data_IF_389584172933
#
_entry.id   IF_389584172933
#
_cell.length_a   1.000
_cell.length_b   1.000
_cell.length_c   1.000
_cell.angle_alpha   90.00
_cell.angle_beta   90.00
_cell.angle_gamma   90.00
#
_symmetry.space_group_name_H-M   'P 1'
#
loop_
_entity.id
_entity.type
_entity.pdbx_description
1 polymer ?
#
# COMPACT_ATOMS: atom_id res chain seq x y z
N UNK A 1 19.11 -0.08 -13.69
CA UNK A 1 18.14 -0.52 -12.71
C UNK A 1 17.43 0.15 -11.81
N UNK A 2 16.29 0.32 -12.15
CA UNK A 2 15.39 1.33 -11.08
C UNK A 2 15.46 0.67 -9.63
N UNK A 3 15.98 1.72 -8.50
CA UNK A 3 15.73 2.09 -6.99
C UNK A 3 14.48 2.11 -7.20
N UNK A 4 13.76 1.96 -5.94
CA UNK A 4 12.30 2.52 -5.25
C UNK A 4 12.90 2.64 -3.74
N UNK A 5 12.15 3.77 -3.44
CA UNK A 5 11.93 3.82 -2.12
C UNK A 5 10.37 4.47 -2.01
N UNK A 6 9.96 4.24 -0.55
CA UNK A 6 8.17 4.87 -0.46
C UNK A 6 9.08 5.96 0.83
N UNK A 7 8.45 7.23 0.69
CA UNK A 7 7.91 7.97 1.97
C UNK A 7 6.90 8.58 2.71
N UNK A 8 6.58 8.51 3.62
CA UNK A 8 5.74 8.85 4.09
C UNK A 8 5.72 10.24 5.13
N UNK A 9 4.76 10.84 5.00
CA UNK A 9 4.39 12.54 5.46
C UNK A 9 3.13 12.40 6.13
N UNK A 10 2.92 12.64 7.15
CA UNK A 10 1.92 12.58 8.54
C UNK A 10 2.25 14.39 9.01
N UNK A 11 0.38 14.55 9.07
CA UNK A 11 0.31 15.78 10.01
C UNK A 11 -0.04 16.35 9.23
N UNK A 12 -0.36 18.24 9.21
CA UNK A 12 -0.57 19.09 8.50
C UNK A 12 -0.12 19.28 6.84
N UNK A 13 -0.24 18.26 6.23
CA UNK A 13 0.53 18.28 5.11
C UNK A 13 -0.16 19.72 3.79
N UNK A 14 -1.27 19.69 3.69
CA UNK A 14 -2.06 20.32 2.73
C UNK A 14 -1.99 21.78 3.18
N UNK A 15 -2.35 22.11 4.37
CA UNK A 15 -2.14 23.98 4.91
C UNK A 15 -0.51 23.94 4.81
N UNK A 16 0.21 23.54 5.16
CA UNK A 16 1.63 23.78 4.73
C UNK A 16 2.13 23.48 3.37
N UNK A 17 1.77 23.51 2.34
CA UNK A 17 2.06 22.63 1.35
C UNK A 17 3.14 22.15 1.06
N UNK A 18 3.44 21.10 2.31
CA UNK A 18 4.51 20.36 1.89
C UNK A 18 4.16 19.34 1.29
N UNK A 19 3.53 18.47 1.01
CA UNK A 19 2.96 17.63 -0.15
C UNK A 19 3.67 17.86 -1.43
N UNK A 20 3.62 19.47 -2.19
CA UNK A 20 3.88 19.97 -3.20
C UNK A 20 5.21 20.18 -3.12
N UNK A 21 5.96 20.69 -1.96
CA UNK A 21 7.24 20.54 -2.47
C UNK A 21 8.07 19.75 -2.36
N UNK A 22 7.53 18.53 -1.32
CA UNK A 22 7.91 17.28 -1.39
C UNK A 22 8.17 16.63 -3.21
N UNK A 23 7.05 16.72 -3.77
CA UNK A 23 6.41 16.56 -5.14
C UNK A 23 7.31 17.32 -5.97
N UNK A 24 7.48 18.51 -5.88
CA UNK A 24 8.72 19.56 -7.12
C UNK A 24 10.06 19.10 -6.76
N UNK A 25 10.36 18.93 -5.50
CA UNK A 25 11.58 18.35 -5.13
C UNK A 25 11.37 16.78 -5.86
N UNK A 26 11.08 16.15 -5.86
CA UNK A 26 10.89 14.59 -6.59
C UNK A 26 11.58 14.79 -7.99
N UNK A 27 10.75 15.95 -8.70
CA UNK A 27 10.56 16.22 -10.13
C UNK A 27 11.99 16.39 -10.66
N UNK A 28 12.32 17.92 -9.92
CA UNK A 28 13.20 18.48 -9.99
C UNK A 28 14.40 17.71 -10.25
N UNK A 29 14.75 16.62 -9.32
CA UNK A 29 15.76 15.74 -9.19
C UNK A 29 15.42 14.75 -9.84
N UNK A 30 15.10 14.69 -11.11
CA UNK A 30 14.78 13.87 -12.19
C UNK A 30 14.17 12.36 -12.16
N UNK A 31 13.16 12.44 -10.48
CA UNK A 31 12.88 11.05 -9.96
C UNK A 31 11.47 10.98 -10.39
N UNK A 32 11.13 9.38 -10.48
CA UNK A 32 9.32 9.66 -11.01
C UNK A 32 8.99 9.37 -9.53
N UNK A 33 7.81 9.83 -9.07
CA UNK A 33 6.83 9.86 -8.18
C UNK A 33 5.50 8.83 -8.32
N UNK A 34 5.07 7.85 -7.41
CA UNK A 34 3.91 7.85 -7.72
C UNK A 34 3.07 7.80 -6.28
N UNK A 35 1.89 8.75 -5.86
CA UNK A 35 1.16 8.79 -4.48
C UNK A 35 0.70 7.52 -4.37
N UNK A 36 0.59 6.62 -3.78
CA UNK A 36 0.41 5.33 -3.00
C UNK A 36 -1.21 5.51 -2.25
N UNK A 37 -0.96 6.24 -1.43
CA UNK A 37 -1.72 6.43 -0.55
C UNK A 37 -1.81 8.24 -0.24
N UNK A 38 -3.09 8.84 -0.01
CA UNK A 38 -3.17 10.16 0.78
C UNK A 38 -4.73 9.85 1.29
N UNK A 39 -4.76 10.11 2.50
CA UNK A 39 -5.72 10.60 3.79
C UNK A 39 -5.66 11.78 3.78
N UNK A 40 -6.61 11.98 3.49
CA UNK A 40 -7.26 14.20 4.37
C UNK A 40 -7.86 14.09 5.46
N UNK A 41 -7.41 14.84 6.79
CA UNK A 41 -8.25 14.90 7.64
C UNK A 41 -9.42 15.36 7.58
N UNK A 42 -10.17 15.42 7.64
CA UNK A 42 -11.92 16.53 7.71
C UNK A 42 -11.69 17.13 8.40
N UNK A 43 -11.08 17.65 9.56
CA UNK A 43 -10.69 18.60 10.52
C UNK A 43 -9.35 19.04 10.87
N UNK A 44 -9.54 19.95 10.77
CA UNK A 44 -7.49 20.90 11.03
C UNK A 44 -7.12 19.43 12.64
N UNK A 45 -8.12 19.20 13.53
CA UNK A 45 -7.39 18.39 14.07
C UNK A 45 -7.09 16.91 13.90
N UNK A 46 -7.59 16.65 13.02
CA UNK A 46 -6.88 15.41 12.19
C UNK A 46 -5.84 15.35 11.39
N UNK A 47 -4.92 14.32 11.74
CA UNK A 47 -3.88 14.26 10.70
C UNK A 47 -4.13 13.56 9.16
N UNK A 48 -3.37 14.95 8.68
CA UNK A 48 -3.56 13.74 6.86
C UNK A 48 -1.76 13.02 6.95
N UNK A 49 -2.26 12.15 5.90
CA UNK A 49 -1.09 12.03 5.55
C UNK A 49 -0.60 11.40 4.17
N UNK A 50 0.64 11.14 3.65
CA UNK A 50 0.64 10.89 2.27
C UNK A 50 1.59 9.87 2.05
N UNK A 51 1.60 8.90 1.21
CA UNK A 51 2.54 7.41 0.86
C UNK A 51 3.04 7.88 -0.43
N UNK A 52 4.47 7.99 -0.46
CA UNK A 52 4.75 8.43 -1.87
C UNK A 52 5.67 7.70 -2.81
N UNK A 53 5.55 6.97 -3.18
CA UNK A 53 6.62 5.84 -4.11
C UNK A 53 7.55 6.49 -4.93
N UNK A 54 8.98 6.41 -4.84
CA UNK A 54 9.83 7.06 -5.38
C UNK A 54 10.17 5.99 -6.51
N UNK A 55 10.98 6.58 -7.50
CA UNK A 55 11.88 5.43 -8.43
C UNK A 55 12.59 6.11 -9.34
N UNK A 56 14.11 5.91 -9.21
CA UNK A 56 14.74 6.46 -9.66
C UNK A 56 15.93 4.90 -10.71
N UNK A 57 16.15 6.22 -11.40
CA UNK A 57 17.57 4.93 -12.34
C UNK A 57 18.82 5.05 -11.73
N UNK A 58 19.31 5.93 -10.85
CA UNK A 58 20.41 6.20 -9.99
C UNK A 58 20.49 6.50 -9.05
N UNK A 59 21.25 5.55 -7.52
CA UNK A 59 20.97 5.33 -6.50
C UNK A 59 21.44 6.29 -5.89
N UNK A 60 22.42 6.85 -5.91
CA UNK A 60 22.93 8.32 -5.42
C UNK A 60 22.13 9.21 -5.58
N UNK A 61 21.69 9.62 -6.43
CA UNK A 61 20.44 10.49 -6.79
C UNK A 61 19.14 10.20 -5.91
N UNK A 62 18.76 8.63 -5.42
CA UNK A 62 17.52 8.45 -4.62
C UNK A 62 18.01 8.75 -3.06
N UNK A 63 19.08 8.65 -2.69
CA UNK A 63 19.69 8.27 -0.99
C UNK A 63 19.55 9.92 -1.38
N UNK A 64 20.77 10.86 -2.15
CA UNK A 64 20.73 12.39 -2.00
C UNK A 64 19.20 12.87 -1.63
N UNK A 65 18.30 12.44 -2.24
CA UNK A 65 16.72 13.09 -2.91
C UNK A 65 15.90 12.65 -1.33
N UNK A 66 16.17 11.27 -0.55
CA UNK A 66 15.50 10.78 0.66
C UNK A 66 16.08 11.94 1.58
N UNK A 67 17.74 12.21 1.85
CA UNK A 67 18.32 13.14 2.27
C UNK A 67 17.01 14.28 2.63
N UNK A 68 17.02 14.94 1.48
CA UNK A 68 17.01 16.44 1.44
C UNK A 68 15.28 16.59 2.05
N UNK A 69 14.53 15.25 1.51
CA UNK A 69 12.82 15.06 2.06
C UNK A 69 13.22 15.16 3.03
N UNK A 70 13.63 14.89 3.92
CA UNK A 70 13.73 14.66 5.58
C UNK A 70 13.23 16.36 6.29
N UNK A 71 13.98 17.33 5.62
CA UNK A 71 13.50 18.71 5.77
C UNK A 71 12.13 19.28 5.88
N UNK A 72 11.40 18.56 5.02
CA UNK A 72 9.51 18.66 4.55
C UNK A 72 9.05 17.23 5.31
N UNK A 73 9.94 16.94 6.30
CA UNK A 73 9.22 15.64 7.12
C UNK A 73 9.13 14.60 6.59
N UNK A 74 9.25 14.27 5.28
CA UNK A 74 8.84 12.47 4.80
C UNK A 74 10.02 12.23 5.30
N UNK A 75 9.41 10.51 5.63
CA UNK A 75 10.52 9.81 5.90
C UNK A 75 10.28 8.28 5.20
N UNK A 76 11.83 7.47 4.90
CA UNK A 76 11.54 6.60 4.58
C UNK A 76 10.57 5.37 5.15
N UNK A 77 9.33 4.49 4.51
CA UNK A 77 9.45 3.65 5.12
C UNK A 77 9.17 2.03 4.72
N UNK A 78 9.54 1.51 4.96
CA UNK A 78 9.39 0.12 4.76
C UNK A 78 8.07 -0.58 4.13
N UNK A 79 7.92 -0.92 3.11
CA UNK A 79 6.73 -1.58 2.49
C UNK A 79 6.96 -3.30 2.07
N UNK A 80 5.97 -3.75 3.13
CA UNK A 80 5.74 -4.99 2.94
C UNK A 80 4.49 -5.62 2.48
N UNK A 81 4.78 -5.93 1.39
CA UNK A 81 3.90 -6.43 0.02
C UNK A 81 4.01 -8.21 0.27
N UNK A 82 2.91 -9.07 0.32
CA UNK A 82 2.31 -10.37 -0.25
C UNK A 82 1.42 -10.49 -0.80
N UNK A 83 1.40 -11.39 -1.96
CA UNK A 83 0.22 -11.82 -2.36
C UNK A 83 -0.14 -13.07 -1.88
N UNK A 84 -1.58 -13.19 -2.05
CA UNK A 84 -2.62 -14.46 -1.73
C UNK A 84 -3.79 -14.22 -2.71
N UNK A 85 -3.94 -15.83 -2.97
CA UNK A 85 -5.42 -16.61 -4.01
C UNK A 85 -6.20 -17.27 -3.15
N UNK A 86 -7.31 -16.85 -3.54
CA UNK A 86 -8.02 -17.40 -3.12
C UNK A 86 -9.50 -18.05 -4.06
N UNK A 87 -9.61 -19.49 -3.86
CA UNK A 87 -10.30 -20.02 -4.68
C UNK A 87 -11.83 -20.49 -4.19
N UNK A 88 -12.74 -20.17 -4.81
CA UNK A 88 -14.16 -21.19 -4.29
C UNK A 88 -15.29 -20.49 -4.95
N UNK A 89 -16.77 -21.11 -3.67
CA UNK A 89 -17.74 -19.84 -3.71
C UNK A 89 -17.42 -18.41 -3.07
N UNK A 90 -16.59 -17.55 -3.46
CA UNK A 90 -15.93 -16.85 -2.87
C UNK A 90 -16.58 -15.32 -2.89
N UNK A 91 -17.78 -15.30 -3.52
CA UNK A 91 -18.75 -14.06 -3.42
C UNK A 91 -19.83 -14.73 -2.20
N UNK A 92 -20.37 -15.71 -2.74
CA UNK A 92 -21.74 -16.71 -1.80
C UNK A 92 -21.42 -16.70 -0.37
N UNK A 93 -19.88 -17.43 -0.03
CA UNK A 93 -19.42 -18.04 1.11
C UNK A 93 -18.65 -16.26 1.78
N UNK A 94 -19.09 -15.41 1.30
CA UNK A 94 -18.44 -13.65 2.15
C UNK A 94 -17.39 -13.74 2.26
N UNK A 95 -16.43 -14.97 1.87
CA UNK A 95 -15.07 -14.81 2.19
C UNK A 95 -13.96 -14.20 1.69
N UNK A 96 -14.71 -13.55 0.33
CA UNK A 96 -13.61 -11.99 0.00
C UNK A 96 -13.98 -11.18 0.96
N UNK A 97 -15.30 -11.04 1.32
CA UNK A 97 -15.46 -9.59 2.05
C UNK A 97 -14.90 -9.77 3.67
N UNK A 98 -15.03 -10.82 4.05
CA UNK A 98 -14.27 -11.17 5.58
C UNK A 98 -12.92 -10.87 5.29
N UNK A 99 -12.01 -11.45 4.10
CA UNK A 99 -10.75 -11.14 4.03
C UNK A 99 -10.60 -9.59 4.03
N UNK A 100 -10.91 -8.67 2.69
CA UNK A 100 -11.09 -7.45 3.32
C UNK A 100 -11.13 -7.01 4.45
N UNK A 101 -12.30 -7.52 5.11
CA UNK A 101 -12.39 -6.65 6.30
C UNK A 101 -11.64 -6.95 7.47
N UNK A 102 -10.92 -7.72 7.41
CA UNK A 102 -9.73 -8.64 8.13
C UNK A 102 -8.39 -7.62 7.59
N UNK A 103 -7.88 -7.36 6.75
CA UNK A 103 -7.04 -6.05 6.18
C UNK A 103 -7.43 -4.74 6.23
N UNK A 104 -8.34 -4.22 6.19
CA UNK A 104 -9.28 -2.79 6.66
C UNK A 104 -8.78 -2.83 8.10
N UNK A 105 -9.31 -3.17 9.10
CA UNK A 105 -9.63 -3.54 10.36
C UNK A 105 -8.34 -3.59 11.14
N UNK A 106 -7.16 -4.02 10.20
CA UNK A 106 -5.17 -3.98 10.66
C UNK A 106 -4.70 -3.08 9.72
N UNK A 107 -5.37 -1.92 9.52
CA UNK A 107 -4.67 -0.78 8.65
C UNK A 107 -3.67 -1.63 7.98
N UNK A 108 -3.92 -2.25 7.16
CA UNK A 108 -3.30 -2.92 6.31
C UNK A 108 -4.24 -2.70 4.82
N UNK A 109 -3.45 -2.50 3.71
CA UNK A 109 -4.05 -2.17 2.26
C UNK A 109 -4.28 -3.48 1.52
N UNK A 110 -5.15 -3.77 0.66
CA UNK A 110 -5.52 -4.43 -0.36
C UNK A 110 -5.66 -3.96 -1.86
N UNK A 111 -4.66 -4.66 -2.75
CA UNK A 111 -5.13 -4.29 -3.95
C UNK A 111 -5.41 -6.05 -4.69
N UNK A 112 -6.84 -5.52 -5.35
CA UNK A 112 -7.30 -6.65 -5.86
C UNK A 112 -6.85 -6.28 -7.63
N UNK A 113 -5.56 -7.46 -8.26
CA UNK A 113 -4.74 -7.85 -8.91
C UNK A 113 -5.60 -8.68 -10.09
N UNK A 114 -6.02 -9.38 -9.84
CA UNK A 114 -7.50 -10.34 -10.32
C UNK A 114 -8.41 -10.54 -10.12
N UNK A 115 -9.77 -11.04 -10.45
CA UNK A 115 -10.93 -11.36 -10.14
C UNK A 115 -11.70 -12.40 -11.48
N UNK A 116 -11.93 -13.75 -11.05
CA UNK A 116 -12.45 -14.45 -12.04
C UNK A 116 -14.15 -14.41 -11.13
N UNK A 117 -15.24 -14.20 -11.56
CA UNK A 117 -16.39 -14.60 -10.76
C UNK A 117 -17.06 -15.43 -11.79
N UNK A 118 -17.67 -16.36 -11.09
CA UNK A 118 -18.31 -18.03 -11.72
C UNK A 118 -19.76 -17.19 -12.36
N UNK A 119 -19.93 -17.71 -13.57
CA UNK A 119 -21.26 -16.95 -13.99
C UNK A 119 -22.54 -17.94 -13.31
N UNK A 120 -22.49 -19.24 -12.94
CA UNK A 120 -23.51 -19.51 -12.32
C UNK A 120 -23.12 -20.09 -10.88
N UNK A 121 -24.06 -20.35 -9.78
CA UNK A 121 -24.27 -20.62 -8.96
C UNK A 121 -22.91 -21.74 -8.27
N UNK A 122 -22.75 -22.82 -9.25
CA UNK A 122 -21.82 -23.90 -8.97
C UNK A 122 -20.29 -23.69 -9.91
N UNK A 123 -19.98 -22.33 -9.97
CA UNK A 123 -19.07 -22.40 -10.62
C UNK A 123 -18.28 -21.43 -9.56
N UNK A 124 -17.08 -21.99 -9.48
CA UNK A 124 -15.46 -21.41 -8.74
C UNK A 124 -15.28 -20.15 -9.30
N UNK A 125 -15.16 -19.32 -8.38
CA UNK A 125 -14.70 -17.92 -8.09
C UNK A 125 -13.60 -17.42 -8.01
N UNK A 126 -12.51 -16.89 -8.03
CA UNK A 126 -11.42 -16.95 -8.15
C UNK A 126 -10.86 -15.31 -7.88
N UNK A 127 -10.00 -14.86 -6.73
CA UNK A 127 -9.64 -13.73 -6.60
C UNK A 127 -8.01 -13.98 -6.08
N UNK A 128 -7.39 -12.64 -6.93
CA UNK A 128 -5.99 -12.70 -6.36
C UNK A 128 -5.40 -11.12 -5.76
N UNK A 129 -5.00 -11.01 -4.67
CA UNK A 129 -5.38 -9.87 -3.84
C UNK A 129 -3.63 -10.02 -2.87
N UNK A 130 -3.05 -8.53 -3.48
CA UNK A 130 -1.85 -8.21 -2.70
C UNK A 130 -2.27 -7.62 -1.47
N UNK A 131 -1.50 -7.55 -0.70
CA UNK A 131 -1.66 -7.28 0.73
C UNK A 131 -0.40 -6.59 1.37
N UNK A 132 -0.38 -5.04 1.56
CA UNK A 132 0.63 -4.35 1.97
C UNK A 132 -0.06 -3.59 3.48
N UNK A 133 1.43 -3.78 4.34
CA UNK A 133 1.49 -3.16 5.50
C UNK A 133 2.82 -2.37 5.48
N UNK A 134 3.15 -1.32 6.34
CA UNK A 134 4.29 -1.17 7.21
C UNK A 134 5.04 -1.72 8.40
N UNK A 135 4.15 -2.46 8.78
CA UNK A 135 4.16 -3.48 10.04
C UNK A 135 4.49 -4.89 9.53
N UNK A 136 5.72 -5.77 9.90
CA UNK A 136 6.29 -7.18 9.78
C UNK A 136 4.43 -7.87 10.23
N UNK A 137 4.44 -7.82 11.85
CA UNK A 137 4.20 -8.29 12.76
C UNK A 137 2.37 -8.82 12.34
N UNK A 138 2.12 -7.38 11.79
CA UNK A 138 0.66 -6.83 11.32
C UNK A 138 0.34 -8.13 10.21
N UNK A 139 1.56 -8.28 9.05
CA UNK A 139 1.52 -8.73 7.96
C UNK A 139 1.39 -10.66 8.62
N UNK A 140 2.05 -10.60 9.27
CA UNK A 140 2.13 -12.07 9.52
C UNK A 140 0.94 -12.50 10.02
N UNK A 141 0.21 -12.05 11.02
CA UNK A 141 -0.87 -12.18 11.74
C UNK A 141 -2.31 -11.89 11.10
N UNK A 142 -2.56 -11.01 9.84
CA UNK A 142 -2.96 -11.18 8.85
C UNK A 142 -2.93 -12.23 7.89
N UNK A 143 -1.68 -13.30 7.54
CA UNK A 143 -1.69 -13.97 6.70
C UNK A 143 -2.15 -15.12 7.62
N UNK A 144 -2.00 -15.37 8.70
CA UNK A 144 -2.45 -16.61 9.45
C UNK A 144 -3.80 -16.92 9.73
N UNK A 145 -3.98 -15.61 9.59
CA UNK A 145 -5.86 -15.66 9.68
C UNK A 145 -6.45 -15.66 8.66
N UNK A 146 -5.70 -15.20 7.41
CA UNK A 146 -6.58 -15.38 5.79
C UNK A 146 -6.13 -16.69 5.35
N UNK A 147 -5.29 -17.36 5.34
CA UNK A 147 -4.80 -18.99 5.54
C UNK A 147 -5.86 -19.70 6.04
N UNK A 148 -5.97 -19.53 7.10
CA UNK A 148 -7.35 -20.17 8.00
C UNK A 148 -8.67 -20.19 7.55
N UNK A 149 -8.36 -18.93 6.46
CA UNK A 149 -10.22 -19.07 5.88
C UNK A 149 -9.63 -19.60 3.95
N UNK A 150 -8.78 -20.39 3.80
CA UNK A 150 -8.65 -20.66 2.56
C UNK A 150 -7.78 -20.24 1.71
N UNK A 151 -6.94 -19.10 2.17
CA UNK A 151 -6.54 -18.49 0.84
C UNK A 151 -5.04 -19.44 1.40
N UNK A 152 -4.22 -19.42 -0.15
CA UNK A 152 -2.72 -19.37 -0.53
C UNK A 152 -1.95 -18.47 -0.81
N UNK A 153 -0.94 -18.30 0.18
CA UNK A 153 0.19 -17.56 0.02
C UNK A 153 0.87 -17.76 -1.52
N UNK A 154 1.12 -16.91 -2.23
CA UNK A 154 1.87 -17.12 -3.15
C UNK A 154 3.28 -16.39 -3.13
N UNK A 155 4.39 -16.53 -3.26
CA UNK A 155 5.67 -16.23 -3.25
C UNK A 155 5.76 -15.48 -4.72
N UNK A 156 5.90 -13.91 -5.21
CA UNK A 156 6.83 -13.72 -6.43
C UNK A 156 7.99 -13.58 -6.19
#
# INVERSE_FOLDING_TARGET
MDYKCTVELKGDIFDTLRLTSVLDEIVDSGCICKIKELKVGEIRSEDSYARIKIRSENRKALDDLIESLKKYGATPVKIISRTIEIQGHIVDSLTLSKILDMIFNNNARCEVQEIKIGLEKKDFSYAKIKISTTNQQIMDNLLEKIIKQGAVLIEQ
#
